data_IF_186062932754
#
_entry.id   IF_186062932754
#
_cell.length_a   1.000
_cell.length_b   1.000
_cell.length_c   1.000
_cell.angle_alpha   90.00
_cell.angle_beta   90.00
_cell.angle_gamma   90.00
#
_symmetry.space_group_name_H-M   'P 1'
#
loop_
_entity.id
_entity.type
_entity.pdbx_description
1 polymer ?
#
# COMPACT_ATOMS: atom_id res chain seq x y z
N UNK A 1 -13.73 4.06 0.84
CA UNK A 1 -12.91 3.64 1.93
C UNK A 1 -14.11 2.73 2.64
N UNK A 2 -13.87 1.24 2.66
CA UNK A 2 -14.81 0.76 3.52
C UNK A 2 -14.11 0.34 4.87
N UNK A 3 -14.68 -0.13 6.00
CA UNK A 3 -14.59 -0.44 7.07
C UNK A 3 -13.63 -1.28 7.15
N UNK A 4 -13.76 -2.32 6.00
CA UNK A 4 -12.61 -3.53 6.32
C UNK A 4 -10.92 -2.90 5.63
N UNK A 5 -10.90 -1.88 5.55
CA UNK A 5 -9.94 -1.13 4.50
C UNK A 5 -8.79 -0.79 5.73
N UNK A 6 -9.52 -0.06 6.70
CA UNK A 6 -9.31 0.48 8.17
C UNK A 6 -8.84 -0.94 8.75
N UNK A 7 -9.57 -1.87 8.82
CA UNK A 7 -9.57 -2.93 9.29
C UNK A 7 -8.02 -3.70 9.15
N UNK A 8 -7.83 -4.20 7.92
CA UNK A 8 -6.39 -3.99 7.64
C UNK A 8 -5.40 -3.36 7.24
N UNK A 9 -5.62 -1.78 7.23
CA UNK A 9 -4.58 -0.89 7.71
C UNK A 9 -3.90 -1.13 9.20
N UNK A 10 -5.18 -1.13 10.29
CA UNK A 10 -4.64 -1.67 11.91
C UNK A 10 -3.75 -2.44 11.80
N UNK A 11 -4.35 -3.79 11.00
CA UNK A 11 -3.81 -4.85 11.21
C UNK A 11 -2.21 -5.18 10.61
N UNK A 12 -1.97 -4.35 9.55
CA UNK A 12 -0.57 -4.04 8.62
C UNK A 12 0.30 -3.43 9.96
N UNK A 13 -0.48 -2.05 10.20
CA UNK A 13 0.49 -1.29 11.76
C UNK A 13 0.63 -2.37 12.62
N UNK A 14 -0.10 -3.21 13.34
CA UNK A 14 0.51 -4.32 14.28
C UNK A 14 1.57 -5.11 13.90
N UNK A 15 1.21 -5.53 12.77
CA UNK A 15 2.40 -6.66 12.00
C UNK A 15 3.63 -5.99 11.47
N UNK A 16 3.84 -4.79 10.93
CA UNK A 16 5.22 -3.85 10.35
C UNK A 16 5.38 -2.83 11.62
N UNK A 17 4.61 -2.21 12.12
CA UNK A 17 5.34 -1.69 13.23
C UNK A 17 5.83 -0.23 12.37
N UNK A 18 6.56 0.03 13.38
CA UNK A 18 6.90 2.01 12.83
C UNK A 18 8.27 1.71 12.38
N UNK A 19 8.86 2.02 11.81
CA UNK A 19 8.04 3.11 10.65
C UNK A 19 7.13 2.31 9.24
N UNK A 20 7.82 1.54 9.64
CA UNK A 20 7.23 0.28 8.24
C UNK A 20 5.59 0.43 7.89
N UNK A 21 5.31 0.56 8.45
CA UNK A 21 3.38 1.22 8.45
C UNK A 21 3.45 2.00 7.23
N UNK A 22 4.15 3.32 7.84
CA UNK A 22 3.83 4.46 7.00
C UNK A 22 4.58 4.05 5.44
N UNK A 23 5.12 3.28 5.25
CA UNK A 23 5.86 3.04 3.67
C UNK A 23 5.01 1.86 3.29
N UNK A 24 4.25 1.13 4.02
CA UNK A 24 3.53 -0.23 3.69
C UNK A 24 2.05 0.86 2.83
N UNK A 25 1.73 1.57 3.78
CA UNK A 25 0.27 2.95 3.33
C UNK A 25 0.65 3.42 2.20
N UNK A 26 1.84 4.22 2.09
CA UNK A 26 2.64 4.78 0.97
C UNK A 26 2.31 3.61 -0.06
N UNK A 27 2.88 3.15 -0.56
CA UNK A 27 3.04 1.66 -0.78
C UNK A 27 1.66 1.58 -1.86
N UNK A 28 1.23 0.66 -0.96
CA UNK A 28 -0.42 0.38 -0.76
C UNK A 28 -1.30 1.67 -1.40
N UNK A 29 -0.75 2.92 -1.57
CA UNK A 29 -1.77 3.82 -2.22
C UNK A 29 -1.09 4.24 -3.22
N UNK A 30 -0.30 4.61 -3.77
CA UNK A 30 0.71 4.72 -4.52
C UNK A 30 0.52 3.30 -6.40
N UNK A 31 0.65 2.16 -5.48
CA UNK A 31 0.24 1.11 -6.14
C UNK A 31 -1.41 0.81 -6.18
N UNK A 32 -1.87 0.97 -5.51
CA UNK A 32 -3.28 1.30 -6.25
C UNK A 32 -3.77 2.19 -7.08
N UNK A 33 -2.88 3.09 -6.30
CA UNK A 33 -3.28 4.51 -7.68
C UNK A 33 -2.65 4.26 -9.10
N UNK A 34 -1.83 3.64 -9.32
CA UNK A 34 -1.13 3.84 -10.27
C UNK A 34 -1.81 2.47 -11.58
N UNK A 35 -2.14 1.03 -10.51
CA UNK A 35 -2.93 0.26 -11.56
C UNK A 35 -4.16 0.94 -11.82
N UNK A 36 -5.03 1.16 -10.52
CA UNK A 36 -6.35 1.83 -10.35
C UNK A 36 -6.88 3.08 -11.92
N UNK A 37 -5.43 3.97 -11.89
CA UNK A 37 -5.36 4.94 -13.37
C UNK A 37 -5.52 3.86 -14.30
N UNK A 38 -3.94 2.78 -14.65
CA UNK A 38 -4.15 2.67 -15.63
C UNK A 38 -5.25 1.46 -16.37
N UNK A 39 -6.03 1.05 -14.82
CA UNK A 39 -7.01 0.34 -15.41
C UNK A 39 -8.18 1.06 -16.06
N UNK A 40 -8.73 1.94 -15.64
CA UNK A 40 -9.60 3.12 -16.20
C UNK A 40 -8.87 3.48 -17.14
N UNK A 41 -7.58 3.75 -17.36
CA UNK A 41 -7.14 4.31 -19.11
C UNK A 41 -7.03 3.20 -20.06
N UNK A 42 -7.16 1.63 -19.89
CA UNK A 42 -7.42 0.78 -20.34
C UNK A 42 -9.06 0.58 -20.51
N UNK A 43 -9.65 1.32 -20.21
CA UNK A 43 -11.42 1.20 -20.46
C UNK A 43 -12.24 -0.08 -20.01
N UNK A 44 -11.40 -0.77 -19.38
CA UNK A 44 -12.10 -1.68 -18.58
C UNK A 44 -12.84 -1.71 -16.98
N UNK A 45 -12.83 -0.58 -16.85
CA UNK A 45 -13.19 0.16 -15.58
C UNK A 45 -13.90 1.56 -15.91
N UNK A 46 -15.29 2.07 -15.50
CA UNK A 46 -15.79 2.92 -15.15
C UNK A 46 -15.37 4.12 -14.17
N UNK A 47 -15.15 5.27 -13.80
CA UNK A 47 -14.89 5.73 -12.56
C UNK A 47 -16.18 5.68 -11.32
N UNK A 48 -17.28 5.06 -12.00
CA UNK A 48 -17.95 4.43 -10.72
C UNK A 48 -17.89 3.23 -9.94
N UNK A 49 -17.22 1.95 -10.96
CA UNK A 49 -16.79 1.20 -10.52
C UNK A 49 -16.18 1.26 -9.21
N UNK A 50 -16.84 0.73 -7.96
CA UNK A 50 -16.00 0.60 -6.54
C UNK A 50 -15.05 -0.32 -6.65
N UNK A 51 -13.50 0.36 -7.29
CA UNK A 51 -11.99 -0.06 -7.10
C UNK A 51 -12.33 -0.80 -5.62
N UNK A 52 -11.64 -1.67 -5.12
CA UNK A 52 -11.68 -2.29 -3.98
C UNK A 52 -10.42 -2.37 -3.25
N UNK A 53 -10.42 -1.65 -2.49
CA UNK A 53 -9.12 -0.98 -2.39
C UNK A 53 -8.34 -2.13 -1.38
N UNK A 54 -8.93 -2.94 -0.84
CA UNK A 54 -8.47 -4.56 -0.39
C UNK A 54 -7.14 -5.12 -0.77
N UNK A 55 -7.70 -5.60 -2.10
CA UNK A 55 -6.39 -5.85 -2.85
C UNK A 55 -4.94 -4.70 -2.77
N UNK A 56 -5.04 -3.60 -3.24
CA UNK A 56 -4.04 -2.76 -3.40
C UNK A 56 -3.24 -2.53 -1.56
N UNK A 57 -4.45 -2.41 -0.74
CA UNK A 57 -3.92 -2.81 0.15
C UNK A 57 -3.09 -3.92 0.86
N UNK A 58 -2.98 -5.13 0.70
CA UNK A 58 -2.36 -5.90 0.79
C UNK A 58 -1.34 -6.48 -0.27
N UNK A 59 -1.41 -5.66 -1.49
CA UNK A 59 0.03 -5.55 -1.88
C UNK A 59 1.00 -5.19 -1.89
N UNK A 60 0.60 -3.69 -1.37
CA UNK A 60 1.49 -2.67 -0.59
C UNK A 60 1.89 -3.13 0.61
N UNK A 61 1.02 -4.11 1.91
CA UNK A 61 1.52 -4.83 2.51
C UNK A 61 2.78 -5.26 2.53
N UNK A 62 2.33 -6.09 1.50
CA UNK A 62 3.45 -7.70 0.97
C UNK A 62 4.40 -6.84 0.30
N UNK A 63 4.67 -5.50 -1.00
CA UNK A 63 6.04 -4.96 -0.58
C UNK A 63 6.59 -4.44 0.44
N UNK A 64 5.95 -3.91 1.84
CA UNK A 64 6.59 -3.29 2.49
C UNK A 64 6.99 -4.45 3.50
N UNK A 65 6.58 -5.24 3.44
CA UNK A 65 6.97 -6.39 4.59
C UNK A 65 8.14 -6.86 3.66
N UNK A 66 8.42 -7.28 2.80
CA UNK A 66 9.42 -7.98 1.97
C UNK A 66 10.67 -6.92 1.76
N UNK A 67 10.11 -5.83 1.20
CA UNK A 67 11.50 -4.52 0.81
C UNK A 67 11.14 -3.59 2.26
N UNK A 68 10.62 -3.33 2.74
CA UNK A 68 10.45 -2.18 3.62
C UNK A 68 11.56 -2.21 4.57
N UNK A 69 11.83 -3.38 5.41
CA UNK A 69 12.89 -3.46 6.11
C UNK A 69 14.49 -2.38 5.30
N UNK A 70 14.64 -3.23 4.27
CA UNK A 70 15.86 -2.58 3.30
C UNK A 70 15.48 -1.20 2.99
N UNK A 71 14.46 -0.78 2.38
CA UNK A 71 14.45 0.58 2.14
C UNK A 71 14.78 1.51 3.42
N UNK A 72 14.15 1.04 4.61
CA UNK A 72 14.69 1.51 5.99
C UNK A 72 16.02 1.49 6.63
N UNK A 73 16.66 0.37 6.42
CA UNK A 73 17.74 0.37 6.24
C UNK A 73 18.63 1.24 5.35
N UNK A 74 18.58 0.94 3.95
CA UNK A 74 19.26 1.75 3.49
C UNK A 74 18.89 3.28 3.37
N UNK A 75 18.08 4.20 3.95
CA UNK A 75 17.71 4.99 4.51
C UNK A 75 18.21 5.55 5.40
N UNK A 76 18.47 4.72 6.41
CA UNK A 76 19.12 5.11 7.91
C UNK A 76 20.82 4.99 7.78
N UNK A 77 21.05 4.31 6.62
CA UNK A 77 22.47 4.40 6.13
C UNK A 77 22.88 5.61 5.53
N UNK A 78 22.03 6.20 5.00
CA UNK A 78 22.22 7.58 4.53
C UNK A 78 22.42 8.79 5.68
N UNK A 79 21.87 8.31 6.31
CA UNK A 79 21.73 9.32 7.71
C UNK A 79 22.58 8.90 8.72
N UNK A 80 23.28 7.81 8.67
CA UNK A 80 24.58 7.39 9.67
C UNK A 80 26.19 7.94 9.03
#
# INVERSE_FOLDING_TARGET
>A
MGIGDIKLAFLMGLMLGWPQILLALFLAFAGGAAIGVGLIFAGHKTMKSQIPFGPFLIAGALAALFWGQELIAWYLSFIS
#
